data_IF_882588460950
#
_entry.id   IF_882588460950
#
_cell.length_a   1.000
_cell.length_b   1.000
_cell.length_c   1.000
_cell.angle_alpha   90.00
_cell.angle_beta   90.00
_cell.angle_gamma   90.00
#
_symmetry.space_group_name_H-M   'P 1'
#
loop_
_entity.id
_entity.type
_entity.pdbx_description
1 polymer ?
#
# COMPACT_ATOMS: atom_id res chain seq x y z
N UNK A 1 -1.47 -30.58 -0.09
CA UNK A 1 -1.81 -29.99 0.76
C UNK A 1 -0.98 -29.09 2.17
N UNK A 2 -0.81 -27.86 2.11
CA UNK A 2 -0.59 -27.37 3.25
C UNK A 2 -1.58 -26.70 4.19
N UNK A 3 -1.54 -27.46 5.19
CA UNK A 3 -2.42 -27.06 6.18
C UNK A 3 -2.55 -25.41 6.64
N UNK A 4 -3.48 -25.09 6.54
CA UNK A 4 -4.05 -24.15 7.10
C UNK A 4 -3.70 -22.37 6.53
N UNK A 5 -3.29 -22.62 5.13
CA UNK A 5 -3.13 -20.83 4.46
C UNK A 5 -4.19 -20.26 4.76
N UNK A 6 -4.15 -18.74 5.82
CA UNK A 6 -5.18 -18.13 5.86
C UNK A 6 -4.87 -16.90 4.84
N UNK A 7 -6.09 -16.22 4.53
CA UNK A 7 -5.98 -14.78 4.01
C UNK A 7 -5.56 -13.87 4.96
N UNK A 8 -4.96 -12.85 4.23
CA UNK A 8 -4.89 -11.87 4.81
C UNK A 8 -5.78 -10.20 4.46
N UNK A 9 -6.37 -9.42 5.39
CA UNK A 9 -6.58 -8.52 5.16
C UNK A 9 -6.26 -7.22 5.41
N UNK A 10 -6.06 -6.00 4.80
CA UNK A 10 -5.75 -4.76 4.87
C UNK A 10 -6.53 -3.94 4.57
N UNK A 11 -6.98 -2.31 5.29
CA UNK A 11 -7.81 -1.31 4.23
C UNK A 11 -6.75 -0.11 3.93
N UNK A 12 -7.04 0.50 3.11
CA UNK A 12 -6.35 1.81 2.81
C UNK A 12 -7.34 3.53 3.06
N UNK A 13 -6.29 4.24 3.61
CA UNK A 13 -6.89 5.20 4.60
C UNK A 13 -7.21 6.65 2.97
N UNK A 14 -8.06 6.56 2.96
CA UNK A 14 -8.76 6.81 1.41
C UNK A 14 -9.85 8.03 1.09
N UNK A 15 -9.67 9.07 2.13
CA UNK A 15 -10.97 10.13 2.11
C UNK A 15 -12.07 9.34 2.01
N UNK A 16 -13.07 9.43 1.38
CA UNK A 16 -14.40 9.17 1.81
C UNK A 16 -14.61 7.57 1.26
N UNK A 17 -14.12 7.38 -0.46
CA UNK A 17 -14.01 6.43 -0.45
C UNK A 17 -12.77 6.25 -1.75
N UNK A 18 -12.80 4.66 -2.53
CA UNK A 18 -11.68 5.25 -3.58
C UNK A 18 -11.96 5.60 -4.73
N UNK A 19 -13.76 6.22 -5.36
CA UNK A 19 -14.09 7.32 -6.25
C UNK A 19 -13.74 8.43 -5.91
N UNK A 20 -12.91 9.34 -6.71
CA UNK A 20 -12.62 10.54 -6.84
C UNK A 20 -13.61 12.38 -6.23
N UNK A 21 -15.42 11.24 -6.95
CA UNK A 21 -16.14 12.01 -6.44
C UNK A 21 -17.28 11.41 -5.13
N UNK A 22 -16.53 10.58 -4.54
CA UNK A 22 -17.48 10.27 -3.37
C UNK A 22 -17.80 11.06 -2.39
N UNK A 23 -16.66 12.09 -1.85
CA UNK A 23 -16.84 13.03 -0.98
C UNK A 23 -18.35 13.63 -1.42
N UNK A 24 -18.75 13.96 -2.20
CA UNK A 24 -20.07 14.54 -2.81
C UNK A 24 -20.94 13.62 -2.68
N UNK A 25 -20.70 12.33 -2.29
CA UNK A 25 -21.88 11.39 -1.87
C UNK A 25 -22.93 12.21 -0.31
N UNK A 26 -24.05 11.46 -0.28
CA UNK A 26 -24.85 12.75 0.75
C UNK A 26 -24.76 11.80 2.37
N UNK A 27 -24.15 10.46 2.19
CA UNK A 27 -23.68 9.46 3.26
C UNK A 27 -21.95 9.66 3.53
N UNK A 28 -21.33 10.46 2.82
CA UNK A 28 -20.12 10.69 2.78
C UNK A 28 -19.46 11.88 3.88
N UNK A 29 -18.54 11.42 4.55
CA UNK A 29 -17.90 12.47 5.52
C UNK A 29 -17.08 13.82 4.59
N UNK A 30 -17.23 14.69 4.13
CA UNK A 30 -16.88 15.62 2.80
C UNK A 30 -15.15 15.83 2.97
N UNK A 31 -14.64 16.15 4.65
CA UNK A 31 -13.69 16.06 5.15
C UNK A 31 -12.73 15.20 5.25
N UNK A 32 -12.77 14.28 4.83
CA UNK A 32 -12.60 12.51 5.82
C UNK A 32 -11.12 12.46 5.51
N UNK A 33 -10.81 13.03 4.34
CA UNK A 33 -9.01 12.83 3.97
C UNK A 33 -8.13 13.83 4.85
N UNK A 34 -8.72 14.39 6.13
CA UNK A 34 -7.89 15.79 7.20
C UNK A 34 -9.06 15.51 8.53
N UNK A 35 -9.94 14.46 8.46
CA UNK A 35 -11.33 14.40 9.53
C UNK A 35 -10.30 13.26 10.53
N UNK A 36 -9.53 13.84 11.64
CA UNK A 36 -8.95 12.55 12.69
C UNK A 36 -10.19 11.59 13.16
N UNK A 37 -10.77 12.50 13.28
CA UNK A 37 -12.06 11.31 13.48
C UNK A 37 -12.94 10.24 13.24
N UNK A 38 -13.02 10.76 12.20
CA UNK A 38 -13.21 9.50 10.41
C UNK A 38 -12.11 8.48 10.65
N UNK A 39 -10.31 9.11 10.60
CA UNK A 39 -9.40 8.31 10.46
C UNK A 39 -9.49 7.08 11.73
N UNK A 40 -9.58 8.20 12.91
CA UNK A 40 -9.94 7.07 14.23
C UNK A 40 -10.79 6.23 13.70
N UNK A 41 -12.18 6.37 13.38
CA UNK A 41 -13.24 5.34 13.34
C UNK A 41 -13.04 4.18 12.78
N UNK A 42 -12.92 4.45 11.10
CA UNK A 42 -11.87 3.39 10.07
C UNK A 42 -11.18 2.61 11.02
N UNK A 43 -9.67 3.05 11.28
CA UNK A 43 -9.04 2.27 12.18
C UNK A 43 -9.54 1.49 13.44
N UNK A 44 -10.64 2.18 13.84
CA UNK A 44 -11.16 0.96 15.19
C UNK A 44 -11.81 0.31 14.92
N UNK A 45 -12.59 0.54 13.86
CA UNK A 45 -13.59 -0.29 12.90
C UNK A 45 -12.92 -1.30 11.88
N UNK A 46 -11.59 -1.35 11.54
CA UNK A 46 -10.99 -2.40 11.61
C UNK A 46 -10.31 -3.48 12.06
N UNK A 47 -9.91 -2.91 13.18
CA UNK A 47 -9.23 -3.57 14.37
C UNK A 47 -10.35 -4.30 14.72
N UNK A 48 -11.35 -3.84 15.19
CA UNK A 48 -12.87 -4.57 15.51
C UNK A 48 -12.98 -5.62 14.36
N UNK A 49 -12.97 -5.63 13.14
CA UNK A 49 -12.99 -7.12 12.05
C UNK A 49 -11.90 -7.30 12.15
N UNK A 50 -10.50 -7.48 12.75
CA UNK A 50 -9.88 -8.22 13.16
C UNK A 50 -8.73 -8.05 11.30
N UNK A 51 -8.29 -6.88 11.40
CA UNK A 51 -8.21 -6.59 10.14
C UNK A 51 -6.40 -6.93 10.19
N UNK A 52 -5.41 -6.97 9.62
CA UNK A 52 -3.86 -7.11 9.29
C UNK A 52 -3.33 -5.83 9.57
N UNK A 53 -3.80 -4.74 8.88
CA UNK A 53 -3.33 -3.36 9.05
C UNK A 53 -4.36 -2.42 8.16
N UNK A 54 -4.23 -1.29 8.74
CA UNK A 54 -4.51 0.00 7.64
C UNK A 54 -3.34 0.69 7.32
N UNK A 55 -3.25 0.80 6.23
CA UNK A 55 -2.47 1.29 4.67
C UNK A 55 -2.90 3.08 4.37
N UNK A 56 -1.35 3.60 4.47
CA UNK A 56 -1.73 4.95 4.41
C UNK A 56 -0.52 5.31 3.27
N UNK A 57 -1.15 5.33 1.79
CA UNK A 57 -0.67 5.99 0.41
C UNK A 57 -0.18 7.39 0.39
N UNK A 58 0.85 8.05 0.13
CA UNK A 58 1.29 9.18 -0.10
C UNK A 58 1.68 9.50 -1.40
N UNK A 59 2.10 10.82 -2.25
CA UNK A 59 2.43 11.03 -2.86
C UNK A 59 2.82 12.79 -3.04
N UNK A 60 3.97 12.62 -3.39
CA UNK A 60 4.86 13.93 -2.86
C UNK A 60 4.55 15.46 -3.93
N UNK A 61 3.55 15.23 -4.56
CA UNK A 61 3.41 16.67 -5.19
C UNK A 61 2.06 16.60 -6.01
N UNK A 62 1.32 18.07 -5.98
CA UNK A 62 -0.02 18.13 -6.38
C UNK A 62 -0.12 19.22 -7.34
N UNK A 63 -1.19 19.57 -8.35
CA UNK A 63 -1.60 20.56 -8.87
C UNK A 63 -2.97 20.83 -9.11
N UNK A 64 -3.52 21.69 -9.33
CA UNK A 64 -4.74 21.76 -9.15
C UNK A 64 -5.79 20.92 -9.78
N UNK A 65 -5.39 20.14 -10.81
CA UNK A 65 -6.04 19.01 -11.30
C UNK A 65 -5.97 17.80 -10.41
N UNK A 66 -5.50 17.69 -9.51
CA UNK A 66 -5.30 16.79 -8.50
C UNK A 66 -6.80 16.15 -8.04
N UNK A 67 -6.87 14.90 -7.39
CA UNK A 67 -7.84 14.86 -6.93
C UNK A 67 -8.78 15.60 -5.73
N UNK A 68 -9.71 15.64 -5.13
CA UNK A 68 -9.56 16.07 -3.64
C UNK A 68 -8.58 15.58 -2.56
N UNK A 69 -8.56 14.36 -2.19
CA UNK A 69 -8.24 13.17 -1.36
C UNK A 69 -6.85 13.75 -1.62
N UNK A 70 -6.09 13.67 -2.50
CA UNK A 70 -4.66 14.06 -2.48
C UNK A 70 -4.55 15.45 -2.59
N UNK A 71 -5.36 16.83 -2.86
CA UNK A 71 -5.34 17.85 -2.52
C UNK A 71 -4.99 18.15 -1.23
N UNK A 72 -5.38 17.40 0.02
CA UNK A 72 -5.48 17.32 1.31
C UNK A 72 -5.71 16.56 2.02
N UNK A 73 -4.89 16.16 2.69
CA UNK A 73 -4.39 14.24 3.39
C UNK A 73 -3.05 15.04 4.69
N UNK A 74 -3.40 13.83 5.73
CA UNK A 74 -2.55 13.47 6.47
C UNK A 74 -1.46 13.18 5.98
N UNK A 75 -0.31 13.71 6.29
CA UNK A 75 1.49 13.07 6.32
C UNK A 75 0.96 11.59 7.12
N UNK A 76 1.77 10.80 6.25
CA UNK A 76 1.28 9.10 6.21
C UNK A 76 1.95 8.51 8.11
N UNK A 77 3.47 9.22 8.97
CA UNK A 77 3.61 8.86 9.63
C UNK A 77 3.58 10.00 10.70
N UNK A 78 2.72 10.69 10.35
CA UNK A 78 2.17 11.55 11.75
C UNK A 78 1.04 11.42 11.85
N UNK A 79 -0.36 10.75 11.18
CA UNK A 79 -1.49 10.23 11.51
C UNK A 79 -1.14 9.14 11.77
N UNK A 80 -0.36 7.46 11.67
CA UNK A 80 0.13 6.75 12.26
C UNK A 80 0.25 6.70 13.13
N UNK A 81 1.37 7.59 13.94
CA UNK A 81 1.94 7.86 15.18
C UNK A 81 0.87 8.34 16.42
N UNK A 82 -0.11 9.07 15.84
CA UNK A 82 -1.92 9.07 16.73
C UNK A 82 -2.57 7.89 16.69
N UNK A 83 -2.61 7.33 15.91
CA UNK A 83 -3.35 6.12 15.37
C UNK A 83 -2.58 5.08 16.57
N UNK A 84 -1.49 5.23 16.64
CA UNK A 84 -0.34 3.70 17.13
C UNK A 84 -0.86 4.21 18.71
N UNK A 85 -1.22 5.34 19.22
CA UNK A 85 -1.77 5.50 20.63
C UNK A 85 -2.94 5.21 20.79
N UNK A 86 -4.01 4.70 20.09
CA UNK A 86 -5.59 4.78 20.04
C UNK A 86 -6.40 3.41 19.99
N UNK A 87 -4.90 2.68 18.71
CA UNK A 87 -5.23 1.17 18.05
C UNK A 87 -4.26 -0.01 19.16
N UNK A 88 -4.03 -0.87 19.16
CA UNK A 88 -3.67 -1.88 20.21
C UNK A 88 -3.24 -3.56 18.91
N UNK A 89 -3.89 -3.53 18.02
CA UNK A 89 -3.49 -4.83 17.58
C UNK A 89 -3.77 -4.57 15.56
N UNK A 90 -4.03 -3.29 15.35
CA UNK A 90 -3.83 -3.27 13.76
C UNK A 90 -2.48 -2.85 13.61
N UNK A 91 -2.12 -3.22 12.45
CA UNK A 91 -0.87 -3.00 11.73
C UNK A 91 -1.09 -1.60 11.15
N UNK A 92 -0.06 -0.71 10.96
CA UNK A 92 -0.19 0.78 10.52
C UNK A 92 1.04 1.20 9.45
N UNK A 93 0.84 0.90 8.52
CA UNK A 93 1.61 1.04 6.98
C UNK A 93 1.39 2.48 6.45
N UNK A 94 2.63 2.97 6.31
CA UNK A 94 2.96 4.20 6.34
C UNK A 94 3.87 4.66 4.91
N UNK A 95 3.44 4.94 3.78
CA UNK A 95 4.20 5.49 2.74
C UNK A 95 5.47 6.17 2.54
N UNK A 96 6.43 6.00 2.15
CA UNK A 96 7.96 7.43 2.40
C UNK A 96 8.67 6.66 1.15
N UNK A 97 9.43 7.78 0.63
CA UNK A 97 9.95 7.94 -0.40
C UNK A 97 11.49 7.80 -0.46
N UNK A 98 12.05 6.50 -1.11
CA UNK A 98 13.54 6.73 -1.12
C UNK A 98 14.26 7.45 -1.86
N UNK A 99 13.29 8.53 -2.88
CA UNK A 99 13.83 8.95 -3.76
C UNK A 99 14.32 10.68 -3.20
N UNK A 100 13.33 10.94 -1.82
CA UNK A 100 12.80 12.17 -1.23
C UNK A 100 13.19 12.10 0.14
N UNK A 101 13.76 11.14 0.30
CA UNK A 101 14.26 11.10 1.98
C UNK A 101 15.84 10.56 2.48
N UNK A 102 16.06 10.70 3.42
CA UNK A 102 17.21 10.05 4.25
C UNK A 102 17.27 8.58 4.50
N UNK A 103 18.14 7.83 4.30
CA UNK A 103 17.90 6.50 5.01
C UNK A 103 17.88 6.25 6.45
N UNK A 104 18.96 7.54 7.31
CA UNK A 104 18.84 7.39 8.70
C UNK A 104 17.61 7.89 9.52
N UNK A 105 16.75 9.32 8.93
CA UNK A 105 16.55 9.72 9.24
C UNK A 105 14.68 8.65 9.23
N UNK A 106 14.87 7.74 7.72
CA UNK A 106 13.75 7.08 7.41
C UNK A 106 13.36 5.63 8.47
N UNK A 107 14.98 5.29 8.84
CA UNK A 107 15.18 4.17 9.71
C UNK A 107 15.33 4.31 11.24
N UNK A 108 15.50 5.84 11.54
CA UNK A 108 14.46 5.91 12.97
C UNK A 108 13.66 6.90 13.12
N UNK A 109 12.62 7.33 11.97
CA UNK A 109 11.34 7.67 12.21
C UNK A 109 10.67 5.70 12.20
N UNK A 110 10.80 5.17 11.44
CA UNK A 110 9.71 3.64 11.43
C UNK A 110 10.30 3.05 12.26
N UNK A 111 11.37 2.99 12.93
CA UNK A 111 11.95 2.45 14.37
C UNK A 111 11.15 2.55 15.51
N UNK A 112 11.05 4.65 15.36
CA UNK A 112 10.39 5.18 16.84
C UNK A 112 8.35 4.67 16.53
N UNK A 113 8.05 4.76 15.66
CA UNK A 113 6.86 4.38 15.17
C UNK A 113 6.35 3.32 15.64
N UNK A 114 7.43 2.14 15.29
CA UNK A 114 7.33 0.90 15.79
C UNK A 114 7.34 -0.12 17.30
N UNK A 115 8.38 1.11 18.17
CA UNK A 115 8.27 0.88 19.56
C UNK A 115 7.01 1.26 19.88
N UNK A 116 6.21 3.07 19.20
CA UNK A 116 5.31 3.58 19.84
C UNK A 116 3.91 2.65 20.07
N UNK A 117 4.14 1.72 18.57
CA UNK A 117 2.80 0.86 18.23
C UNK A 117 3.10 -0.42 18.60
N UNK A 118 4.11 -1.15 19.38
CA UNK A 118 4.41 -2.21 19.57
C UNK A 118 4.66 -3.49 18.95
N UNK A 119 5.32 -2.52 17.33
CA UNK A 119 5.37 -3.57 16.78
C UNK A 119 4.31 -3.89 15.49
N UNK A 120 3.99 -3.06 15.30
CA UNK A 120 2.89 -3.18 14.92
C UNK A 120 3.24 -2.05 12.91
N UNK A 121 4.57 -1.71 13.22
CA UNK A 121 4.67 -0.60 12.18
C UNK A 121 5.22 -1.13 10.66
N UNK A 122 4.59 -0.39 9.34
CA UNK A 122 4.87 -0.87 8.27
C UNK A 122 5.46 -0.09 7.50
N UNK A 123 6.26 -0.16 6.34
CA UNK A 123 7.02 0.51 5.46
C UNK A 123 6.58 0.22 4.02
N UNK A 124 5.71 1.23 3.73
CA UNK A 124 5.61 1.16 2.07
C UNK A 124 6.68 2.05 1.04
N UNK A 125 7.40 1.39 0.29
CA UNK A 125 8.61 1.84 -0.09
C UNK A 125 8.00 2.15 -1.23
N UNK A 126 8.20 3.35 -1.89
CA UNK A 126 8.02 3.97 -3.12
C UNK A 126 8.86 4.74 -3.72
N UNK A 127 9.63 4.47 -5.05
CA UNK A 127 10.50 5.84 -5.57
C UNK A 127 9.93 6.83 -6.17
N UNK A 128 8.48 7.36 -5.62
CA UNK A 128 7.76 8.59 -6.39
C UNK A 128 7.94 8.67 -7.99
N UNK A 129 6.75 8.21 -8.45
CA UNK A 129 6.57 8.37 -9.93
C UNK A 129 6.40 9.56 -10.21
N UNK A 130 6.00 10.85 -9.56
CA UNK A 130 5.73 11.71 -10.12
C UNK A 130 6.70 12.68 -10.19
N UNK A 131 6.82 13.32 -11.08
CA UNK A 131 8.09 14.26 -11.59
C UNK A 131 8.06 15.53 -11.26
N UNK A 132 7.03 15.85 -10.99
CA UNK A 132 7.00 17.53 -10.18
C UNK A 132 7.45 17.18 -8.65
N UNK A 133 7.77 15.99 -8.22
CA UNK A 133 8.24 15.90 -6.60
C UNK A 133 9.54 16.60 -6.77
N UNK A 134 10.41 16.30 -7.49
CA UNK A 134 11.66 17.11 -7.20
C UNK A 134 12.04 18.47 -7.08
N UNK A 135 10.90 18.80 -7.76
CA UNK A 135 10.90 20.49 -7.26
C UNK A 135 10.72 21.07 -6.08
N UNK A 136 10.10 19.83 -4.95
CA UNK A 136 9.81 20.29 -3.32
C UNK A 136 10.90 20.07 -3.18
N UNK A 137 12.05 19.37 -3.42
CA UNK A 137 12.92 18.92 -2.72
C UNK A 137 14.10 19.46 -3.76
N UNK A 138 14.24 20.72 -3.88
CA UNK A 138 15.28 21.30 -4.70
C UNK A 138 16.38 20.67 -5.67
N UNK A 139 15.56 20.05 -6.19
CA UNK A 139 16.18 19.07 -7.61
C UNK A 139 15.65 19.52 -9.00
N UNK A 140 16.64 19.91 -9.68
CA UNK A 140 16.64 20.05 -10.80
C UNK A 140 15.94 19.18 -12.06
N UNK A 141 15.76 17.70 -11.38
CA UNK A 141 15.77 16.90 -12.39
C UNK A 141 14.94 15.30 -11.53
N UNK A 142 13.85 14.98 -11.83
CA UNK A 142 13.22 14.13 -11.45
C UNK A 142 14.59 12.40 -12.28
N UNK A 143 14.94 11.99 -10.72
CA UNK A 143 15.46 10.46 -11.93
C UNK A 143 14.98 10.14 -12.53
N UNK A 144 15.76 8.96 -13.13
CA UNK A 144 14.80 7.92 -14.24
C UNK A 144 13.90 7.21 -13.32
N UNK A 145 13.30 6.04 -14.23
CA UNK A 145 12.95 5.17 -13.18
C UNK A 145 13.91 4.36 -13.11
N UNK A 146 14.99 3.60 -13.93
CA UNK A 146 15.96 2.99 -13.16
C UNK A 146 16.97 2.89 -12.27
N UNK A 147 17.31 4.11 -12.32
CA UNK A 147 17.84 4.93 -11.42
C UNK A 147 17.24 5.24 -10.28
N UNK A 148 15.96 5.19 -9.90
CA UNK A 148 15.06 5.20 -8.73
C UNK A 148 14.93 3.96 -8.27
N UNK A 149 15.01 2.89 -8.77
CA UNK A 149 15.45 1.51 -8.34
C UNK A 149 16.49 1.56 -7.77
N UNK A 150 17.65 1.68 -8.29
CA UNK A 150 18.81 1.12 -7.70
C UNK A 150 19.16 2.17 -6.73
N UNK A 151 19.02 3.37 -6.51
CA UNK A 151 19.60 3.88 -5.32
C UNK A 151 17.93 3.20 -4.12
N UNK A 152 16.73 2.97 -4.17
CA UNK A 152 15.85 2.00 -3.43
C UNK A 152 16.46 1.01 -2.84
N UNK A 153 17.14 -0.26 -3.91
CA UNK A 153 17.74 -0.93 -3.60
C UNK A 153 19.42 -0.69 -2.51
N UNK A 154 19.90 0.26 -2.78
CA UNK A 154 20.79 0.69 -1.52
C UNK A 154 20.24 1.24 -0.46
N UNK A 155 19.12 2.75 -0.39
CA UNK A 155 18.40 2.73 0.27
C UNK A 155 18.13 1.37 1.38
N UNK A 156 17.30 0.67 1.09
CA UNK A 156 17.06 -0.74 1.84
C UNK A 156 18.10 -1.26 2.23
N UNK A 157 19.16 -1.69 1.53
CA UNK A 157 20.31 -1.91 2.27
C UNK A 157 20.48 -0.83 3.69
N UNK A 158 20.55 0.22 3.49
CA UNK A 158 21.42 0.96 4.71
C UNK A 158 20.51 1.03 6.11
N UNK A 159 18.76 0.88 5.68
CA UNK A 159 17.79 1.02 6.37
C UNK A 159 17.89 -0.48 7.33
N UNK A 160 18.17 -1.32 6.39
CA UNK A 160 17.73 -2.61 6.99
C UNK A 160 19.00 -3.12 7.95
N UNK A 161 20.54 -2.85 7.42
CA UNK A 161 21.17 -2.33 8.81
C UNK A 161 21.54 -1.41 9.73
N UNK A 162 20.31 -0.46 9.63
CA UNK A 162 20.67 0.83 10.70
C UNK A 162 19.84 -0.40 11.98
N UNK A 163 18.72 -0.88 11.57
CA UNK A 163 17.83 -1.39 12.35
C UNK A 163 18.26 -2.64 12.92
N UNK A 164 19.36 -2.77 12.90
CA UNK A 164 20.23 -4.06 13.25
C UNK A 164 21.64 -3.80 14.07
N UNK A 165 21.17 -2.43 14.34
CA UNK A 165 22.52 -1.80 15.05
C UNK A 165 22.51 -2.44 16.35
N UNK A 166 21.55 -2.26 16.87
CA UNK A 166 21.33 -3.36 18.06
C UNK A 166 20.98 -4.50 18.40
N UNK A 167 21.71 -5.32 19.40
CA UNK A 167 20.51 -6.61 19.47
C UNK A 167 19.33 -7.02 20.62
N UNK A 168 18.69 -7.31 20.56
CA UNK A 168 17.82 -7.17 21.46
C UNK A 168 17.73 -7.01 22.47
N UNK A 169 18.91 -7.57 23.43
CA UNK A 169 19.06 -7.29 24.42
C UNK A 169 20.23 -6.38 25.08
N UNK A 170 20.54 -5.69 24.35
CA UNK A 170 21.99 -4.63 24.07
C UNK A 170 21.41 -3.81 25.16
N UNK A 171 20.59 -3.59 25.68
CA UNK A 171 19.92 -2.75 26.98
C UNK A 171 20.01 -3.09 28.26
N UNK A 172 20.57 -2.88 29.04
CA UNK A 172 20.76 -3.86 30.51
C UNK A 172 20.23 -3.15 31.48
N UNK A 173 20.55 -1.71 31.81
CA UNK A 173 19.87 -0.63 32.48
C UNK A 173 20.40 -1.52 33.98
N UNK A 174 21.54 -2.28 33.84
CA UNK A 174 21.66 -1.98 35.45
C UNK A 174 21.84 -0.99 36.15
N UNK A 175 21.16 -0.37 37.19
CA UNK A 175 21.12 0.45 38.44
C UNK A 175 22.29 -0.11 39.25
N UNK A 176 22.71 -0.96 39.66
CA UNK A 176 23.46 -1.26 40.73
C UNK A 176 25.40 -1.02 39.97
N UNK A 177 25.49 -1.79 38.91
CA UNK A 177 26.54 -1.27 38.16
C UNK A 177 26.90 -0.05 37.28
N UNK A 178 25.74 0.85 37.43
CA UNK A 178 25.65 1.69 35.80
C UNK A 178 25.83 1.35 34.46
N UNK A 179 26.00 -0.45 34.70
CA UNK A 179 26.03 -0.37 33.08
C UNK A 179 24.29 -0.15 32.05
N UNK A 180 24.42 0.82 31.33
CA UNK A 180 23.11 1.19 30.48
C UNK A 180 23.11 0.10 29.26
N UNK A 181 23.84 -0.21 28.87
CA UNK A 181 24.07 -1.21 27.19
C UNK A 181 25.42 -2.54 27.58
N UNK A 182 24.85 -2.99 27.09
CA UNK A 182 26.47 -4.06 26.25
C UNK A 182 27.09 -3.69 25.04
N UNK A 183 28.21 -2.78 25.08
CA UNK A 183 29.27 -2.65 24.33
C UNK A 183 29.41 -3.68 23.27
N UNK A 184 29.60 -4.86 23.40
CA UNK A 184 29.48 -6.22 22.59
C UNK A 184 28.35 -6.04 21.66
N UNK A 185 27.01 -5.56 21.90
CA UNK A 185 25.77 -5.48 21.34
C UNK A 185 25.33 -4.39 20.59
N UNK A 186 26.43 -3.41 20.52
CA UNK A 186 26.19 -2.33 19.83
C UNK A 186 26.84 -2.61 18.16
N UNK A 187 26.66 -2.30 17.16
CA UNK A 187 27.01 -2.72 15.50
C UNK A 187 27.19 -1.13 15.26
N UNK A 188 28.46 -0.77 14.86
CA UNK A 188 28.21 0.35 13.33
C UNK A 188 28.13 -0.07 12.24
N UNK A 189 27.26 0.38 11.28
CA UNK A 189 26.89 0.14 9.94
C UNK A 189 28.09 0.11 9.13
N UNK A 190 28.63 1.77 8.85
CA UNK A 190 29.71 1.99 8.46
C UNK A 190 29.49 1.51 6.90
N UNK A 191 28.18 2.08 5.91
CA UNK A 191 27.87 2.09 5.18
C UNK A 191 28.41 2.89 3.77
N UNK A 192 29.36 2.53 2.55
CA UNK A 192 29.78 2.79 1.91
C UNK A 192 29.49 2.23 0.33
N UNK A 193 28.25 3.35 -0.20
CA UNK A 193 27.72 2.72 -1.39
C UNK A 193 27.75 3.74 -2.54
N UNK A 194 27.37 3.64 -3.80
CA UNK A 194 27.46 4.29 -4.78
C UNK A 194 26.51 5.64 -4.20
N UNK A 195 25.49 5.58 -3.64
CA UNK A 195 24.27 6.80 -3.89
C UNK A 195 24.85 7.31 -2.09
N UNK A 196 24.72 6.41 -1.14
CA UNK A 196 25.09 6.69 0.13
C UNK A 196 26.26 6.20 1.41
N UNK A 197 26.21 7.35 2.06
CA UNK A 197 27.84 6.94 2.91
C UNK A 197 27.29 7.17 4.35
N UNK A 198 26.65 6.40 5.23
CA UNK A 198 25.96 6.05 6.34
C UNK A 198 26.94 5.39 7.27
N UNK A 199 27.43 5.96 8.53
CA UNK A 199 28.30 5.30 9.24
C UNK A 199 27.47 4.49 10.59
N UNK A 200 25.87 5.14 10.69
CA UNK A 200 25.43 4.75 11.85
C UNK A 200 26.11 4.78 13.41
N UNK A 201 26.12 4.33 14.06
CA UNK A 201 25.09 3.49 14.44
C UNK A 201 23.12 3.79 14.72
N UNK A 202 22.39 3.64 14.73
CA UNK A 202 20.89 4.04 14.80
C UNK A 202 20.92 4.33 16.64
N UNK A 203 19.96 5.53 17.03
CA UNK A 203 20.13 5.65 17.79
C UNK A 203 18.82 5.41 18.78
N UNK A 204 18.07 4.09 18.37
CA UNK A 204 17.10 3.40 18.74
C UNK A 204 17.58 2.04 19.23
N UNK A 205 16.56 1.14 20.19
CA UNK A 205 16.88 0.30 19.95
C UNK A 205 15.96 -0.53 18.73
N UNK A 206 16.35 -2.09 18.84
CA UNK A 206 16.07 -2.66 18.26
C UNK A 206 13.99 -3.08 18.37
N UNK A 207 13.73 -2.78 17.04
CA UNK A 207 12.04 -2.63 17.66
C UNK A 207 11.57 -4.39 18.43
N UNK A 208 10.13 -4.32 18.69
CA UNK A 208 9.51 -5.41 18.82
C UNK A 208 9.51 -6.54 18.00
N UNK A 209 9.28 -6.14 16.81
CA UNK A 209 9.15 -6.56 15.41
C UNK A 209 10.71 -7.32 15.01
N UNK A 210 11.66 -6.70 15.34
CA UNK A 210 12.68 -7.00 14.93
C UNK A 210 13.34 -6.04 13.71
N UNK A 211 12.24 -5.99 12.86
CA UNK A 211 11.90 -4.69 11.84
C UNK A 211 10.72 -4.33 11.27
N UNK A 212 10.34 -3.00 11.12
CA UNK A 212 9.18 -3.19 10.72
C UNK A 212 8.83 -3.58 9.15
N UNK A 213 7.90 -4.30 9.29
CA UNK A 213 7.21 -4.60 7.99
C UNK A 213 7.58 -3.70 6.52
N UNK A 214 8.23 -4.12 5.38
CA UNK A 214 8.21 -3.46 3.78
C UNK A 214 7.44 -4.38 3.15
N UNK A 215 6.54 -2.87 2.91
CA UNK A 215 6.00 -3.18 1.93
C UNK A 215 6.30 -2.81 0.60
N UNK A 216 5.71 -3.00 -0.10
CA UNK A 216 6.51 -2.19 -1.92
C UNK A 216 5.15 -2.87 -2.84
N UNK A 217 5.39 -1.24 -3.62
CA UNK A 217 3.72 -1.49 -4.54
C UNK A 217 4.39 -0.88 -6.11
N UNK A 218 4.56 -2.15 -6.44
CA UNK A 218 5.61 -1.63 -8.04
C UNK A 218 5.35 -3.07 -8.90
N UNK A 219 4.85 -3.31 -9.75
CA UNK A 219 4.25 -4.34 -10.33
C UNK A 219 5.08 -4.43 -11.96
N UNK A 220 6.30 -3.24 -12.23
CA UNK A 220 7.71 -3.92 -13.21
C UNK A 220 8.28 -4.38 -12.73
N UNK A 221 9.23 -4.97 -13.59
CA UNK A 221 10.36 -5.67 -13.24
C UNK A 221 11.45 -5.45 -12.71
N UNK A 222 11.75 -4.03 -12.21
CA UNK A 222 12.56 -3.58 -11.65
C UNK A 222 12.10 -3.75 -10.17
N UNK A 223 10.63 -3.27 -10.19
CA UNK A 223 9.51 -3.29 -8.95
C UNK A 223 9.65 -4.81 -8.27
N UNK A 224 9.16 -5.85 -8.84
CA UNK A 224 9.00 -7.07 -8.85
C UNK A 224 10.63 -7.54 -7.90
N UNK A 225 11.41 -7.15 -8.54
CA UNK A 225 12.94 -7.72 -8.71
C UNK A 225 13.06 -7.05 -6.98
N UNK A 226 12.72 -5.56 -6.70
CA UNK A 226 12.87 -5.07 -5.98
C UNK A 226 12.24 -5.84 -4.35
N UNK A 227 11.16 -6.23 -4.79
CA UNK A 227 10.19 -6.79 -3.81
C UNK A 227 10.82 -8.41 -3.56
N UNK A 228 11.22 -9.18 -4.22
CA UNK A 228 12.05 -10.24 -3.89
C UNK A 228 12.84 -10.23 -3.01
N UNK A 229 13.55 -9.25 -3.45
CA UNK A 229 15.12 -9.17 -2.50
C UNK A 229 15.07 -8.80 -1.14
N UNK A 230 14.12 -7.66 -0.96
CA UNK A 230 13.51 -6.50 0.18
C UNK A 230 12.41 -6.78 0.67
N UNK A 231 11.24 -7.38 0.12
CA UNK A 231 9.98 -6.93 0.80
C UNK A 231 9.30 -8.11 1.25
N UNK A 232 8.67 -8.08 2.31
CA UNK A 232 8.03 -8.76 3.45
C UNK A 232 6.79 -8.76 2.77
N UNK A 233 5.78 -7.76 2.38
CA UNK A 233 4.93 -7.84 1.30
C UNK A 233 4.95 -7.10 0.38
N UNK A 234 3.98 -7.15 -1.28
CA UNK A 234 4.16 -6.62 -2.21
C UNK A 234 2.40 -6.36 -2.59
N UNK A 235 2.07 -5.36 -2.89
CA UNK A 235 0.85 -4.05 -3.22
C UNK A 235 0.55 -4.24 -4.73
N UNK A 236 -0.54 -4.88 -5.22
CA UNK A 236 -0.72 -4.57 -6.76
C UNK A 236 -2.10 -4.77 -6.67
N UNK A 237 -2.39 -4.38 -8.60
CA UNK A 237 -3.63 -4.14 -8.92
C UNK A 237 -3.85 -4.94 -10.15
N UNK A 238 -4.75 -6.13 -10.53
CA UNK A 238 -4.77 -6.96 -11.28
C UNK A 238 -6.07 -6.96 -11.76
N UNK A 239 -6.20 -6.77 -13.30
CA UNK A 239 -7.71 -6.89 -13.96
C UNK A 239 -8.33 -7.89 -13.61
N UNK A 240 -7.86 -9.12 -13.83
CA UNK A 240 -8.28 -10.13 -14.24
C UNK A 240 -7.39 -11.58 -13.19
N UNK A 241 -8.58 -12.48 -12.51
CA UNK A 241 -7.80 -13.74 -12.16
C UNK A 241 -6.95 -13.86 -12.53
N UNK A 242 -6.56 -14.48 -14.05
CA UNK A 242 -5.49 -14.95 -14.95
C UNK A 242 -4.04 -13.95 -14.67
N UNK A 243 -4.47 -12.80 -15.01
CA UNK A 243 -3.23 -11.82 -14.71
C UNK A 243 -2.97 -11.60 -12.77
N UNK A 244 -3.61 -12.03 -12.03
CA UNK A 244 -2.84 -11.91 -10.99
C UNK A 244 -2.48 -13.34 -10.25
N UNK A 245 -2.75 -14.37 -10.89
CA UNK A 245 -2.14 -16.18 -10.90
C UNK A 245 -0.61 -15.36 -11.85
N UNK A 246 -0.58 -14.81 -12.90
CA UNK A 246 0.52 -14.73 -13.80
C UNK A 246 1.34 -13.92 -12.85
N UNK A 247 0.94 -12.87 -12.45
CA UNK A 247 1.69 -12.03 -11.05
C UNK A 247 2.46 -12.60 -10.13
N UNK A 248 1.25 -13.45 -9.44
CA UNK A 248 1.43 -14.21 -8.86
C UNK A 248 2.53 -15.24 -8.62
N UNK A 249 2.69 -15.90 -9.40
CA UNK A 249 3.63 -17.14 -9.88
C UNK A 249 5.28 -16.23 -10.36
N UNK A 250 5.22 -15.12 -11.07
CA UNK A 250 6.11 -14.54 -11.32
C UNK A 250 6.74 -13.86 -10.27
N UNK A 251 6.03 -13.16 -9.40
CA UNK A 251 6.97 -12.59 -8.20
C UNK A 251 7.40 -13.65 -7.23
N UNK A 252 6.60 -14.84 -6.94
CA UNK A 252 7.27 -15.76 -5.67
C UNK A 252 8.43 -16.87 -6.40
N UNK A 253 8.26 -16.99 -7.61
CA UNK A 253 9.47 -17.53 -9.02
C UNK A 253 10.54 -16.81 -8.39
N UNK A 254 10.69 -15.53 -8.44
CA UNK A 254 11.83 -14.93 -7.83
C UNK A 254 12.55 -14.69 -6.74
N UNK A 255 12.15 -15.02 -5.63
CA UNK A 255 12.29 -15.17 -4.29
C UNK A 255 13.51 -16.08 -4.47
N UNK A 256 13.58 -17.45 -4.74
CA UNK A 256 14.52 -17.93 -5.12
C UNK A 256 16.04 -17.57 -5.46
N UNK A 257 16.21 -16.69 -5.90
CA UNK A 257 16.93 -15.92 -6.75
C UNK A 257 18.25 -15.19 -5.19
N UNK A 258 17.42 -14.68 -4.06
CA UNK A 258 17.73 -13.88 -2.92
C UNK A 258 17.24 -15.30 -1.96
N UNK A 259 18.04 -16.67 -2.08
CA UNK A 259 17.40 -17.60 -1.35
C UNK A 259 16.41 -16.99 0.42
N UNK A 260 15.09 -16.79 -0.69
CA UNK A 260 13.87 -16.41 0.14
C UNK A 260 12.66 -17.53 -0.44
N UNK A 261 11.82 -18.03 0.82
CA UNK A 261 11.04 -18.89 0.42
C UNK A 261 9.65 -18.37 0.12
N UNK A 262 8.82 -19.43 -0.74
CA UNK A 262 7.45 -18.30 -1.21
C UNK A 262 6.39 -17.54 -0.15
N UNK A 263 6.67 -18.14 1.17
CA UNK A 263 5.80 -17.91 2.30
C UNK A 263 6.79 -16.24 2.85
N UNK A 264 7.90 -16.49 2.45
CA UNK A 264 8.39 -14.57 3.00
C UNK A 264 7.89 -13.60 2.26
N UNK A 265 7.17 -13.98 1.43
CA UNK A 265 6.50 -12.54 0.90
C UNK A 265 5.00 -12.88 0.60
N UNK A 266 4.11 -12.02 1.19
CA UNK A 266 2.56 -11.70 0.83
C UNK A 266 2.54 -11.25 -0.45
N UNK A 267 1.75 -11.32 -1.21
CA UNK A 267 0.93 -10.45 -2.63
C UNK A 267 -0.29 -9.76 -2.07
N UNK A 268 -0.44 -8.74 -1.76
CA UNK A 268 -1.88 -7.85 -1.40
C UNK A 268 -2.85 -7.55 -3.04
N UNK A 269 -3.88 -8.00 -3.39
CA UNK A 269 -4.46 -7.34 -4.69
C UNK A 269 -5.36 -6.02 -4.00
N UNK A 270 -5.02 -5.15 -4.24
CA UNK A 270 -5.79 -3.97 -4.30
C UNK A 270 -7.07 -4.18 -4.72
N UNK A 271 -8.16 -4.10 -4.08
CA UNK A 271 -9.55 -4.35 -4.17
C UNK A 271 -10.75 -3.32 -3.64
N UNK A 272 -11.57 -3.02 -4.89
CA UNK A 272 -12.62 -1.79 -4.26
C UNK A 272 -14.00 -3.23 -4.17
N UNK A 273 -14.66 -2.75 -3.06
CA UNK A 273 -15.74 -3.72 -3.19
C UNK A 273 -17.07 -2.72 -3.18
N UNK A 274 -18.72 -3.61 -3.12
CA UNK A 274 -19.88 -2.79 -3.19
C UNK A 274 -20.36 -4.12 -2.34
N UNK A 275 -20.58 -4.05 -1.20
CA UNK A 275 -21.97 -5.03 -0.36
C UNK A 275 -23.28 -4.24 -0.49
N UNK A 276 -24.08 -5.07 -0.89
CA UNK A 276 -25.46 -4.65 -1.10
C UNK A 276 -26.46 -5.42 -0.38
N UNK A 277 -27.65 -5.16 -0.31
CA UNK A 277 -29.18 -6.06 0.80
C UNK A 277 -28.78 -6.95 -0.58
N UNK A 278 -28.78 -7.26 -2.29
CA UNK A 278 -28.92 -8.36 -3.17
C UNK A 278 -28.26 -7.11 -4.00
N UNK A 279 -28.24 -7.84 -5.39
CA UNK A 279 -27.52 -7.60 -6.83
C UNK A 279 -28.27 -5.89 -7.36
N UNK A 280 -29.41 -5.74 -7.24
CA UNK A 280 -29.88 -4.87 -7.83
C UNK A 280 -29.62 -3.26 -6.82
N UNK A 281 -29.43 -3.67 -5.56
CA UNK A 281 -29.05 -3.13 -4.21
C UNK A 281 -27.74 -2.11 -4.84
N UNK A 282 -26.66 -2.92 -4.79
CA UNK A 282 -25.25 -3.25 -5.05
C UNK A 282 -24.99 -2.43 -5.98
N UNK A 283 -25.42 -2.51 -7.18
CA UNK A 283 -25.76 -1.77 -8.66
C UNK A 283 -26.29 -0.17 -8.89
N UNK A 284 -27.34 -0.61 -7.96
CA UNK A 284 -27.57 1.29 -7.21
C UNK A 284 -26.49 2.03 -6.93
N UNK A 285 -26.02 1.05 -5.65
CA UNK A 285 -24.56 2.14 -5.03
C UNK A 285 -23.68 2.49 -5.50
N UNK A 286 -23.40 1.55 -6.92
CA UNK A 286 -22.41 1.77 -7.58
C UNK A 286 -23.04 2.93 -8.73
N UNK A 287 -23.76 3.00 -9.21
CA UNK A 287 -24.13 3.56 -10.16
C UNK A 287 -24.68 5.12 -9.58
N UNK A 288 -25.01 5.26 -8.27
CA UNK A 288 -25.45 6.95 -7.68
C UNK A 288 -23.84 7.08 -7.36
N UNK A 289 -22.65 6.16 -7.02
CA UNK A 289 -21.50 6.93 -6.86
C UNK A 289 -20.49 7.58 -8.44
N UNK A 290 -21.34 6.35 -9.44
CA UNK A 290 -20.59 6.69 -10.63
C UNK A 290 -21.28 7.84 -10.90
N UNK A 291 -22.39 8.46 -11.11
CA UNK A 291 -23.02 9.06 -11.64
C UNK A 291 -22.55 10.71 -10.98
N UNK A 292 -21.57 10.94 -9.59
CA UNK A 292 -21.28 11.74 -8.75
C UNK A 292 -19.61 12.49 -10.01
N UNK A 293 -18.94 11.66 -10.86
CA UNK A 293 -18.05 12.13 -11.43
C UNK A 293 -18.38 12.69 -12.98
N UNK A 294 -18.06 14.14 -12.74
CA UNK A 294 -18.21 15.35 -13.41
C UNK A 294 -17.26 14.71 -14.97
N UNK A 295 -17.24 14.76 -16.51
CA UNK A 295 -16.43 14.37 -17.15
C UNK A 295 -15.32 15.38 -16.87
N UNK A 296 -15.45 16.27 -16.64
CA UNK A 296 -14.10 17.61 -16.56
C UNK A 296 -13.04 16.65 -15.46
N UNK A 297 -14.17 16.26 -14.56
CA UNK A 297 -12.68 15.57 -13.27
C UNK A 297 -12.63 14.03 -13.56
N UNK A 298 -13.31 13.25 -14.68
CA UNK A 298 -12.61 12.44 -15.04
C UNK A 298 -11.54 12.52 -16.35
N UNK A 299 -11.66 13.78 -17.18
CA UNK A 299 -10.50 13.91 -17.67
C UNK A 299 -9.07 14.57 -17.31
N UNK A 300 -9.68 15.27 -16.10
CA UNK A 300 -8.65 15.60 -15.03
C UNK A 300 -7.79 14.26 -14.06
N UNK A 301 -8.35 13.19 -14.21
CA UNK A 301 -7.99 12.36 -13.46
C UNK A 301 -7.26 10.88 -14.52
N UNK A 302 -7.92 10.69 -15.41
CA UNK A 302 -7.30 9.99 -16.79
C UNK A 302 -6.20 10.65 -16.86
N UNK A 303 -5.95 12.09 -16.86
CA UNK A 303 -4.66 13.07 -17.31
C UNK A 303 -3.60 12.63 -16.46
N UNK A 304 -3.61 12.55 -15.05
CA UNK A 304 -2.67 11.79 -14.06
C UNK A 304 -2.09 11.00 -14.40
N UNK A 305 -2.70 10.06 -14.91
CA UNK A 305 -1.67 8.85 -15.55
C UNK A 305 -0.20 8.65 -16.66
N UNK A 306 -1.22 10.18 -16.96
CA UNK A 306 -0.57 10.43 -18.64
C UNK A 306 0.56 11.95 -18.09
N UNK A 307 0.70 11.72 -17.48
CA UNK A 307 2.12 12.73 -17.03
C UNK A 307 1.29 14.44 -17.02
N UNK A 308 -0.20 14.11 -16.68
CA UNK A 308 -0.91 15.59 -16.15
C UNK A 308 -1.54 15.91 -17.49
N UNK A 309 -1.43 14.97 -18.63
CA UNK A 309 -2.26 15.31 -20.30
C UNK A 309 -3.06 15.96 -19.97
N UNK A 310 -3.61 16.86 -21.21
CA UNK A 310 -4.84 18.06 -21.31
C UNK A 310 -5.60 17.06 -22.18
N UNK A 311 -6.49 15.89 -21.98
CA UNK A 311 -7.27 15.22 -22.61
C UNK A 311 -8.54 16.06 -22.87
N UNK A 312 -8.46 17.51 -22.53
CA UNK A 312 -9.89 18.45 -22.98
C UNK A 312 -10.06 18.60 -24.62
N UNK A 313 -8.17 18.63 -24.49
CA UNK A 313 -8.39 19.12 -26.45
C UNK A 313 -8.70 18.24 -27.62
N UNK A 314 -9.18 17.13 -27.03
CA UNK A 314 -9.66 16.53 -27.57
C UNK A 314 -11.15 15.69 -28.02
N UNK A 315 -11.50 15.47 -28.74
CA UNK A 315 -13.53 14.98 -29.52
C UNK A 315 -13.71 13.89 -28.29
N UNK A 316 -14.45 14.56 -26.87
CA UNK A 316 -14.89 13.33 -26.41
C UNK A 316 -15.66 12.38 -27.32
N UNK A 317 -16.23 12.19 -28.05
CA UNK A 317 -16.76 10.86 -28.72
C UNK A 317 -16.13 10.35 -30.13
N UNK A 318 -15.19 10.62 -30.01
CA UNK A 318 -14.07 9.84 -31.32
C UNK A 318 -13.54 8.80 -30.34
N UNK A 319 -12.59 7.90 -30.84
CA UNK A 319 -12.20 7.19 -30.25
C UNK A 319 -11.15 7.63 -29.63
N UNK A 320 -10.31 7.20 -28.84
CA UNK A 320 -9.40 7.42 -27.63
C UNK A 320 -8.11 7.98 -28.35
N UNK A 321 -7.48 8.79 -28.72
CA UNK A 321 -6.54 9.68 -29.46
C UNK A 321 -5.12 8.66 -29.04
N UNK A 322 -4.37 8.42 -30.32
CA UNK A 322 -3.17 8.32 -30.32
C UNK A 322 -2.39 9.25 -29.69
N UNK A 323 -1.29 8.56 -28.56
CA UNK A 323 -0.92 9.77 -27.76
C UNK A 323 0.58 9.13 -27.63
N UNK A 324 1.03 8.21 -28.92
CA UNK A 324 2.39 7.78 -28.71
C UNK A 324 3.40 6.96 -27.44
N UNK A 325 4.11 7.23 -27.08
CA UNK A 325 4.91 7.41 -25.32
C UNK A 325 4.17 7.62 -24.22
N UNK A 326 3.55 8.56 -24.49
CA UNK A 326 2.94 9.39 -23.56
C UNK A 326 2.57 8.73 -22.29
N UNK A 327 3.53 8.93 -21.15
CA UNK A 327 3.26 7.96 -19.83
C UNK A 327 3.98 7.02 -19.51
N UNK A 328 4.98 6.93 -20.32
CA UNK A 328 6.06 5.94 -20.22
C UNK A 328 6.76 5.87 -18.82
N UNK A 329 7.10 7.30 -18.44
CA UNK A 329 7.91 7.82 -17.46
C UNK A 329 7.29 7.94 -16.04
N UNK A 330 5.86 7.79 -16.33
CA UNK A 330 5.08 7.67 -14.92
C UNK A 330 4.32 6.18 -14.40
N UNK A 331 3.33 6.09 -14.51
CA UNK A 331 2.34 4.95 -14.47
C UNK A 331 2.88 4.24 -15.42
N UNK A 332 3.58 3.52 -16.19
CA UNK A 332 4.06 2.87 -17.70
C UNK A 332 3.15 1.79 -17.29
N UNK A 333 2.62 1.02 -16.29
CA UNK A 333 1.71 -0.23 -16.29
C UNK A 333 0.36 -0.24 -16.56
N UNK A 334 -0.30 0.66 -15.94
CA UNK A 334 -1.67 1.55 -15.89
C UNK A 334 -1.75 2.68 -17.33
N UNK A 335 -0.90 2.86 -17.87
CA UNK A 335 -1.00 3.64 -18.82
C UNK A 335 -0.78 2.65 -20.59
N UNK A 336 -0.41 1.74 -20.22
CA UNK A 336 0.28 0.50 -21.45
C UNK A 336 -1.57 0.25 -21.71
N UNK A 337 -1.63 -0.42 -20.27
CA UNK A 337 -3.61 -1.28 -20.09
C UNK A 337 -4.51 -0.64 -20.49
N UNK A 338 -4.58 1.31 -20.37
CA UNK A 338 -5.63 2.29 -20.96
C UNK A 338 -5.53 2.08 -21.86
N UNK A 339 -4.31 2.54 -22.51
CA UNK A 339 -4.07 2.38 -24.04
C UNK A 339 -5.20 0.79 -25.22
N UNK A 340 -4.28 0.53 -24.23
CA UNK A 340 -4.46 -1.55 -24.88
C UNK A 340 -6.20 -1.64 -24.59
N UNK A 341 -6.95 -1.23 -23.63
CA UNK A 341 -7.80 -1.78 -23.18
C UNK A 341 -8.86 -0.40 -24.51
N UNK A 342 -8.69 0.47 -24.40
CA UNK A 342 -9.39 1.39 -24.94
C UNK A 342 -9.44 1.24 -26.93
N UNK A 343 -7.90 0.43 -27.08
CA UNK A 343 -8.24 0.11 -28.59
C UNK A 343 -8.78 -1.49 -28.64
N UNK A 344 -8.77 -2.26 -27.83
CA UNK A 344 -9.42 -3.41 -28.06
C UNK A 344 -11.11 -3.35 -28.31
N UNK A 345 -11.53 -2.87 -26.81
CA UNK A 345 -13.13 -2.40 -27.26
C UNK A 345 -13.02 -1.35 -27.77
N UNK A 346 -12.63 -0.31 -28.50
CA UNK A 346 -12.86 0.58 -29.78
C UNK A 346 -13.66 1.92 -28.81
N UNK A 347 -12.76 2.00 -27.39
CA UNK A 347 -13.79 2.88 -26.30
C UNK A 347 -13.18 4.49 -27.36
N UNK A 348 -14.66 5.43 -26.71
CA UNK A 348 -14.20 6.68 -27.07
C UNK A 348 -13.64 7.21 -25.97
N UNK A 349 -13.06 9.07 -26.21
CA UNK A 349 -12.24 9.38 -24.79
C UNK A 349 -13.16 9.31 -23.50
N UNK A 350 -14.27 10.09 -23.91
CA UNK A 350 -15.32 10.01 -22.67
C UNK A 350 -15.29 8.25 -21.89
N UNK A 351 -15.54 7.39 -22.58
CA UNK A 351 -15.86 6.44 -21.75
C UNK A 351 -14.57 5.87 -21.06
N UNK A 352 -13.47 6.13 -22.24
CA UNK A 352 -12.25 5.62 -21.07
C UNK A 352 -11.80 6.75 -19.94
N UNK A 353 -12.10 8.02 -20.38
CA UNK A 353 -11.86 8.66 -18.98
C UNK A 353 -12.93 8.55 -17.79
N UNK A 354 -14.55 7.87 -18.14
CA UNK A 354 -15.17 7.70 -16.85
C UNK A 354 -14.94 6.29 -16.34
N UNK A 355 -14.94 5.95 -17.38
CA UNK A 355 -14.40 4.19 -16.93
C UNK A 355 -12.85 4.20 -16.02
N UNK A 356 -11.82 5.03 -15.99
CA UNK A 356 -10.29 5.53 -15.44
C UNK A 356 -11.27 5.61 -13.90
N UNK A 357 -11.92 6.84 -14.01
CA UNK A 357 -12.35 8.01 -12.66
C UNK A 357 -13.29 7.46 -12.32
N UNK A 358 -14.03 5.85 -12.49
CA UNK A 358 -15.04 5.36 -11.74
C UNK A 358 -14.97 4.07 -12.37
N UNK A 359 -14.03 3.58 -11.91
CA UNK A 359 -13.76 2.27 -12.25
C UNK A 359 -15.01 1.03 -11.19
N UNK A 360 -15.25 0.46 -12.09
CA UNK A 360 -16.70 -0.73 -11.69
C UNK A 360 -15.73 -1.56 -10.64
N UNK A 361 -16.31 -1.38 -9.31
CA UNK A 361 -15.34 -2.36 -8.04
C UNK A 361 -15.59 -4.10 -8.64
N UNK A 362 -14.81 -4.77 -9.00
CA UNK A 362 -14.30 -6.06 -8.85
C UNK A 362 -15.38 -6.91 -8.19
N UNK A 363 -15.40 -6.89 -6.96
CA UNK A 363 -16.19 -7.79 -5.72
C UNK A 363 -17.79 -7.10 -5.70
N UNK A 364 -18.84 -6.81 -6.30
CA UNK A 364 -19.78 -6.28 -6.34
C UNK A 364 -21.48 -7.48 -6.17
N UNK A 365 -22.19 -7.22 -5.45
CA UNK A 365 -22.99 -7.80 -4.72
C UNK A 365 -23.39 -7.95 -3.55
N UNK A 366 -24.11 -8.85 -3.12
CA UNK A 366 -24.55 -9.24 -1.54
C UNK A 366 -23.32 -9.76 -0.94
N UNK A 367 -23.03 -9.44 0.43
CA UNK A 367 -22.44 -9.99 1.61
C UNK A 367 -21.42 -11.33 1.16
N UNK A 368 -22.42 -12.29 0.44
CA UNK A 368 -22.15 -14.05 0.56
C UNK A 368 -20.88 -13.32 -0.82
N UNK A 369 -21.67 -12.89 -1.95
CA UNK A 369 -20.78 -12.68 -3.37
C UNK A 369 -19.67 -12.62 -3.11
N UNK A 370 -19.21 -11.15 -2.22
CA UNK A 370 -18.27 -10.48 -2.22
C UNK A 370 -17.04 -11.43 -1.52
N UNK A 371 -17.77 -12.35 -0.48
CA UNK A 371 -16.95 -13.27 0.24
C UNK A 371 -16.69 -14.94 -1.13
N UNK A 372 -16.91 -14.98 -1.88
CA UNK A 372 -17.00 -15.88 -2.31
C UNK A 372 -15.63 -15.71 -3.78
N UNK A 373 -15.79 -14.45 -4.23
CA UNK A 373 -15.09 -13.70 -5.32
C UNK A 373 -13.65 -13.69 -4.20
N UNK A 374 -13.66 -13.59 -3.39
CA UNK A 374 -12.25 -13.12 -2.69
C UNK A 374 -11.48 -14.41 -2.24
N UNK A 375 -12.46 -15.59 -1.54
CA UNK A 375 -12.71 -16.71 -1.79
C UNK A 375 -11.74 -17.70 -2.98
N UNK A 376 -12.29 -17.12 -3.83
CA UNK A 376 -11.91 -18.18 -5.16
C UNK A 376 -10.07 -17.57 -5.70
N UNK A 377 -10.20 -16.08 -5.50
CA UNK A 377 -8.70 -15.73 -5.40
C UNK A 377 -8.02 -15.99 -4.83
N UNK A 378 -7.84 -16.44 -3.57
CA UNK A 378 -7.38 -16.62 -2.47
C UNK A 378 -6.92 -18.12 -2.99
N UNK A 379 -7.74 -19.41 -2.84
CA UNK A 379 -7.71 -20.53 -3.07
C UNK A 379 -7.15 -20.75 -4.66
N UNK A 380 -7.15 -19.44 -5.51
CA UNK A 380 -6.60 -19.96 -6.63
C UNK A 380 -5.00 -19.08 -6.78
N UNK A 381 -4.65 -19.04 -5.68
CA UNK A 381 -3.37 -18.29 -5.83
C UNK A 381 -2.88 -17.33 -6.39
N UNK A 382 -4.15 -16.22 -6.53
CA UNK A 382 -4.32 -14.52 -6.86
C UNK A 382 -3.73 -13.97 -6.08
N UNK A 383 -3.77 -14.02 -4.90
CA UNK A 383 -3.38 -13.26 -4.06
C UNK A 383 -3.53 -14.54 -2.36
N UNK A 384 -2.56 -13.51 -1.74
CA UNK A 384 -1.92 -14.43 -0.26
C UNK A 384 -3.32 -13.58 0.84
N UNK A 385 -3.41 -11.97 -0.44
CA UNK A 385 -4.19 -11.49 1.08
C UNK A 385 -5.05 -9.99 -0.18
N UNK A 386 -5.50 -9.00 0.41
CA UNK A 386 -6.55 -7.79 0.08
C UNK A 386 -6.80 -6.31 1.05
N UNK A 387 -5.77 -5.44 0.41
CA UNK A 387 -6.61 -4.65 0.91
C UNK A 387 -7.49 -4.04 0.04
N UNK A 388 -7.94 -3.73 0.91
CA UNK A 388 -9.84 -3.33 0.75
C UNK A 388 -10.13 -2.06 0.46
N UNK A 389 -10.65 -1.16 -0.14
CA UNK A 389 -11.30 0.10 -0.53
C UNK A 389 -12.85 -0.53 -0.75
N UNK A 390 -13.42 0.76 0.00
CA UNK A 390 -15.03 0.82 0.05
C UNK A 390 -15.33 1.33 -1.35
N UNK A 391 -16.02 0.89 -2.46
CA UNK A 391 -16.41 1.63 -3.33
C UNK A 391 -17.63 3.04 -2.96
N UNK A 392 -18.02 2.74 -2.07
CA UNK A 392 -19.36 3.80 -2.00
C UNK A 392 -18.88 4.25 -0.42
N UNK A 393 -19.05 5.63 0.44
CA UNK A 393 -18.50 5.69 1.40
C UNK A 393 -19.34 4.77 2.36
N UNK A 394 -20.12 3.99 2.30
CA UNK A 394 -21.01 3.18 3.24
C UNK A 394 -20.58 1.59 3.70
N UNK A 395 -19.46 1.48 1.95
CA UNK A 395 -19.46 -0.31 2.18
C UNK A 395 -18.35 -0.24 3.36
N UNK A 396 -17.11 0.24 3.57
CA UNK A 396 -16.27 -0.16 4.36
C UNK A 396 -16.73 -0.97 5.76
N UNK A 397 -18.14 -0.28 6.72
CA UNK A 397 -18.22 -0.67 7.67
C UNK A 397 -19.08 -2.06 7.56
N UNK A 398 -19.59 -2.09 6.01
CA UNK A 398 -20.75 -3.61 5.96
C UNK A 398 -19.45 -4.20 5.48
N UNK A 399 -18.73 -3.83 4.99
CA UNK A 399 -17.69 -5.33 4.38
C UNK A 399 -16.92 -5.58 5.88
N UNK A 400 -16.61 -5.29 6.74
CA UNK A 400 -16.44 -5.54 7.91
C UNK A 400 -17.16 -6.53 8.94
N UNK A 401 -18.79 -5.79 9.04
CA UNK A 401 -19.78 -6.01 9.61
C UNK A 401 -20.22 -7.33 8.87
N UNK A 402 -20.65 -7.63 7.61
CA UNK A 402 -21.06 -8.76 6.91
C UNK A 402 -20.50 -9.64 6.42
N UNK A 403 -19.22 -9.24 5.64
CA UNK A 403 -18.40 -10.47 4.96
C UNK A 403 -17.63 -10.84 5.70
N UNK A 404 -16.71 -10.19 6.68
CA UNK A 404 -15.71 -10.79 7.70
C UNK A 404 -16.13 -11.96 8.52
N UNK A 405 -17.08 -11.74 9.18
CA UNK A 405 -17.95 -13.05 10.02
C UNK A 405 -18.00 -14.16 8.94
N UNK A 406 -18.21 -14.03 7.55
CA UNK A 406 -18.65 -14.78 6.72
C UNK A 406 -17.03 -15.54 6.22
N UNK A 407 -16.12 -14.89 6.10
CA UNK A 407 -14.71 -15.66 5.99
C UNK A 407 -14.31 -16.06 6.94
N UNK A 408 -14.17 -15.49 8.22
CA UNK A 408 -14.43 -16.67 9.22
C UNK A 408 -15.03 -17.52 9.79
N UNK A 409 -16.18 -17.67 9.50
CA UNK A 409 -17.55 -18.68 9.55
C UNK A 409 -16.58 -19.77 8.61
N UNK A 410 -15.79 -19.94 7.16
CA UNK A 410 -15.84 -20.43 6.11
C UNK A 410 -13.90 -21.17 6.35
N UNK A 411 -13.33 -20.32 7.54
CA UNK A 411 -12.26 -20.62 8.16
C UNK A 411 -11.17 -19.98 7.34
N UNK A 412 -11.35 -18.82 6.61
CA UNK A 412 -10.22 -18.44 5.70
C UNK A 412 -9.81 -17.38 6.25
N UNK A 413 -10.05 -16.82 6.91
CA UNK A 413 -9.45 -15.68 8.00
C UNK A 413 -9.93 -15.26 9.22
N UNK A 414 -9.05 -15.10 10.07
CA UNK A 414 -8.47 -15.42 11.72
C UNK A 414 -10.09 -15.04 12.69
N UNK A 415 -10.53 -15.45 13.21
CA UNK A 415 -11.34 -15.11 14.41
C UNK A 415 -10.82 -14.42 15.91
N UNK A 416 -9.34 -14.09 15.56
CA UNK A 416 -9.01 -13.30 16.49
C UNK A 416 -7.45 -13.22 16.02
N UNK A 417 -6.53 -12.33 16.72
CA UNK A 417 -5.13 -12.02 16.78
C UNK A 417 -4.29 -13.48 17.08
N UNK A 418 -3.13 -13.33 16.38
CA UNK A 418 -2.41 -14.49 16.87
C UNK A 418 -1.65 -14.16 17.40
N UNK A 419 -1.02 -12.78 17.78
CA UNK A 419 0.05 -12.17 18.54
C UNK A 419 -0.16 -10.64 18.58
N UNK A 420 0.63 -9.83 19.41
CA UNK A 420 0.39 -8.84 19.34
C UNK A 420 1.33 -7.74 18.09
N UNK A 421 2.22 -7.84 17.41
CA UNK A 421 2.40 -7.17 16.26
C UNK A 421 2.25 -7.25 14.90
N UNK A 422 2.52 -6.70 13.83
CA UNK A 422 2.44 -6.47 12.78
C UNK A 422 2.78 -8.51 11.95
N UNK A 423 3.87 -8.59 12.51
CA UNK A 423 4.83 -9.54 11.73
C UNK A 423 4.21 -10.99 12.16
N UNK A 424 3.48 -11.08 13.61
CA UNK A 424 2.97 -12.31 13.89
C UNK A 424 1.78 -12.28 12.93
N UNK A 425 0.87 -11.06 12.92
CA UNK A 425 -0.56 -10.98 12.35
C UNK A 425 -0.66 -11.81 10.84
N UNK A 426 0.94 -11.01 9.83
CA UNK A 426 0.99 -11.93 8.85
C UNK A 426 1.69 -13.31 8.68
N UNK A 427 2.22 -14.02 9.80
CA UNK A 427 2.80 -15.19 10.14
C UNK A 427 4.09 -14.99 9.22
N UNK A 428 5.06 -14.14 9.61
CA UNK A 428 6.10 -13.97 9.18
C UNK A 428 7.12 -14.07 9.93
N UNK A 429 8.08 -15.24 9.94
CA UNK A 429 9.27 -14.96 11.19
C UNK A 429 9.94 -14.15 11.40
N UNK A 430 10.33 -14.06 12.73
CA UNK A 430 11.35 -12.59 13.08
C UNK A 430 12.48 -12.59 12.65
N UNK A 431 12.81 -11.30 11.82
CA UNK A 431 14.49 -11.34 11.26
C UNK A 431 15.29 -11.59 11.74
N UNK A 432 16.43 -12.15 11.66
CA UNK A 432 17.65 -12.09 12.12
C UNK A 432 18.29 -11.09 12.49
N UNK A 433 19.40 -10.44 12.94
CA UNK A 433 20.27 -9.35 13.53
C UNK A 433 21.23 -10.30 12.05
N UNK A 434 21.40 -8.87 11.75
CA UNK A 434 22.86 -9.75 10.45
C UNK A 434 24.22 -9.62 10.93
N UNK A 435 24.79 -9.26 12.03
CA UNK A 435 25.34 -8.96 13.38
C UNK A 435 25.35 -10.10 14.41
N UNK A 436 24.77 -10.84 14.42
CA UNK A 436 24.56 -12.14 15.53
C UNK A 436 24.76 -13.05 14.46
N UNK A 437 26.15 -13.72 14.83
CA UNK A 437 26.65 -15.10 14.18
C UNK A 437 25.95 -16.29 14.77
#
# INVERSE_FOLDING_TARGET
MSENRQLRLGTILHGASGNMSAWRHPAAQADASINFAFVTQTALKAEAGKLDFIFVADGLYINEKSIPHFLNRFEPLTVLSALAAITRQLGLVGTLSTSYSEPFTTARQFASLDHLSQGRAGWNVVTSPLEGSAKNFSRAQHPDHALRYRIADEYLQVVKGLWDSWEEDAFVRNKETGQFFDKNKLHTLDHHGDFFKVAGPLNIARTPQGRPIIFQAGASDDGKKLAARHADAIFTHQDSLAEAQAFYRDVKSQLAAYQRSPDQLHIFQGVSVIVGDDAEDAERQYQTTAALVSIEDALNYLGRYFEHHDFSQYPLDEPFPDIGDLGQNSFRSTTDEIKRHARERGLTLRQVALEAASPRPRFTGTASDVADGLQLWFEQHAADGFIIQGGTPETFPRFVDEVVPLLQARGLFRRDYPGTTLRESLGLALPANQFQK
#
